data_IF_129821164406
#
_entry.id   IF_129821164406
#
_cell.length_a   1.000
_cell.length_b   1.000
_cell.length_c   1.000
_cell.angle_alpha   90.00
_cell.angle_beta   90.00
_cell.angle_gamma   90.00
#
_symmetry.space_group_name_H-M   'P 1'
#
loop_
_entity.id
_entity.type
_entity.pdbx_description
1 polymer ?
#
# COMPACT_ATOMS: atom_id res chain seq x y z
N UNK A 1 7.06 -13.26 36.29
CA UNK A 1 6.70 -12.08 36.25
C UNK A 1 4.92 -12.28 37.34
N UNK A 2 4.51 -11.56 37.84
CA UNK A 2 3.24 -11.97 38.67
C UNK A 2 2.03 -11.65 37.76
N UNK A 3 1.00 -12.25 37.82
CA UNK A 3 -0.41 -11.96 37.09
C UNK A 3 -0.83 -11.08 37.31
N UNK A 4 -0.85 -10.27 38.47
CA UNK A 4 -0.94 -9.06 38.64
C UNK A 4 -0.34 -7.83 37.77
N UNK A 5 1.13 -8.31 37.90
CA UNK A 5 1.66 -6.95 37.15
C UNK A 5 1.63 -7.20 35.44
N UNK A 6 1.13 -8.07 34.75
CA UNK A 6 0.83 -8.83 33.36
C UNK A 6 -0.43 -7.73 33.13
N UNK A 7 -1.76 -8.26 34.10
CA UNK A 7 -2.47 -7.71 34.21
C UNK A 7 -2.81 -5.79 34.05
N UNK A 8 -1.59 -5.43 34.69
CA UNK A 8 -1.82 -4.22 35.04
C UNK A 8 -1.64 -3.24 33.57
N UNK A 9 -0.10 -4.21 33.34
CA UNK A 9 0.45 -3.59 31.39
C UNK A 9 -0.62 -3.81 30.66
N UNK A 10 -1.67 -4.85 30.53
CA UNK A 10 -2.39 -4.95 29.42
C UNK A 10 -3.33 -3.94 29.92
N UNK A 11 -3.94 -3.66 31.37
CA UNK A 11 -4.94 -2.28 31.09
C UNK A 11 -3.99 -1.18 30.55
N UNK A 12 -3.32 -0.82 30.94
CA UNK A 12 -2.55 0.29 30.80
C UNK A 12 -2.44 0.92 28.93
N UNK A 13 -1.80 -0.91 28.40
CA UNK A 13 -1.99 -0.46 27.14
C UNK A 13 -3.24 -0.65 26.30
N UNK A 14 -4.43 -0.98 26.79
CA UNK A 14 -5.75 -0.87 26.67
C UNK A 14 -6.19 0.48 26.68
N UNK A 15 -5.90 1.18 27.26
CA UNK A 15 -6.30 2.66 28.45
C UNK A 15 -5.64 3.47 27.52
N UNK A 16 -4.37 3.16 26.45
CA UNK A 16 -4.10 4.41 25.79
C UNK A 16 -4.03 4.26 24.75
N UNK A 17 -4.72 3.27 23.60
CA UNK A 17 -5.04 2.92 22.54
C UNK A 17 -6.99 2.94 22.30
N UNK A 18 -6.33 4.36 21.24
CA UNK A 18 -7.52 4.79 20.70
C UNK A 18 -8.41 3.91 19.83
N UNK A 19 -7.72 2.59 19.13
CA UNK A 19 -8.03 1.63 18.20
C UNK A 19 -7.57 -0.34 18.11
N UNK A 20 -8.15 -0.69 17.95
CA UNK A 20 -6.82 -2.11 17.68
C UNK A 20 -5.71 -2.10 17.14
N UNK A 21 -5.24 -1.42 16.28
CA UNK A 21 -3.67 -1.06 15.82
C UNK A 21 -3.15 -0.48 17.01
N UNK A 22 -3.50 0.61 17.64
CA UNK A 22 -2.73 1.10 18.39
C UNK A 22 -2.53 0.00 19.51
N UNK A 23 -3.44 -0.58 20.02
CA UNK A 23 -3.06 -1.80 21.23
C UNK A 23 -2.38 -2.72 20.74
N UNK A 24 -2.67 -3.29 19.54
CA UNK A 24 -1.32 -4.22 18.59
C UNK A 24 -0.07 -3.53 18.77
N UNK A 25 -0.03 -2.56 18.49
CA UNK A 25 1.03 -1.55 18.98
C UNK A 25 2.07 -1.82 20.28
N UNK A 26 0.95 -1.35 21.41
CA UNK A 26 1.47 -1.16 22.41
C UNK A 26 1.95 -2.79 22.89
N UNK A 27 1.18 -3.74 22.84
CA UNK A 27 1.52 -5.13 22.96
C UNK A 27 2.87 -5.79 22.33
N UNK A 28 3.06 -5.06 21.37
CA UNK A 28 4.27 -5.38 20.10
C UNK A 28 5.34 -4.48 21.69
N UNK A 29 5.10 -3.55 22.24
CA UNK A 29 6.64 -2.84 22.69
C UNK A 29 6.46 -4.14 24.20
N UNK A 30 5.45 -4.18 24.54
CA UNK A 30 5.56 -4.84 25.44
C UNK A 30 6.37 -6.75 25.67
N UNK A 31 5.86 -6.94 24.59
CA UNK A 31 6.82 -8.07 23.99
C UNK A 31 8.04 -7.87 24.25
N UNK A 32 8.90 -6.49 23.41
CA UNK A 32 10.00 -5.95 23.34
C UNK A 32 10.89 -5.46 24.61
N UNK A 33 9.69 -5.74 25.86
CA UNK A 33 10.65 -6.00 27.32
C UNK A 33 11.77 -6.31 27.61
N UNK A 34 12.81 -6.36 28.84
CA UNK A 34 13.79 -7.12 28.88
C UNK A 34 12.94 -7.70 30.06
N UNK A 35 12.42 -6.99 31.25
CA UNK A 35 11.53 -7.30 32.53
C UNK A 35 10.64 -8.57 32.17
N UNK A 36 10.29 -8.80 30.80
CA UNK A 36 9.37 -10.18 30.76
C UNK A 36 9.87 -11.19 30.28
N UNK A 37 9.80 -12.24 30.85
CA UNK A 37 9.89 -13.74 30.78
C UNK A 37 9.18 -14.31 29.44
N UNK A 38 10.06 -15.69 28.83
CA UNK A 38 9.54 -16.08 27.33
C UNK A 38 7.73 -16.35 27.54
N UNK A 39 7.76 -16.86 28.55
CA UNK A 39 6.38 -17.45 29.25
C UNK A 39 5.37 -16.12 28.50
N UNK A 40 5.40 -15.51 29.47
CA UNK A 40 4.88 -13.65 29.59
C UNK A 40 4.50 -13.37 27.75
N UNK A 41 6.26 -13.01 27.65
CA UNK A 41 6.15 -12.67 26.09
C UNK A 41 5.11 -13.27 25.46
N UNK A 42 4.96 -15.06 25.63
CA UNK A 42 4.35 -16.17 24.33
C UNK A 42 2.58 -15.42 24.38
N UNK A 43 2.47 -15.55 25.73
CA UNK A 43 1.05 -15.01 26.00
C UNK A 43 0.59 -14.04 25.47
N UNK A 44 1.60 -12.94 25.63
CA UNK A 44 1.23 -11.46 24.89
C UNK A 44 0.86 -11.97 23.05
N UNK A 45 2.14 -12.42 22.60
CA UNK A 45 1.56 -13.13 21.40
C UNK A 45 0.32 -13.68 20.89
N UNK A 46 -0.11 -14.63 21.44
CA UNK A 46 -1.48 -15.13 21.59
C UNK A 46 -2.55 -14.52 22.20
N UNK A 47 -2.34 -13.55 23.14
CA UNK A 47 -3.30 -12.12 22.82
C UNK A 47 -3.58 -11.60 21.51
N UNK A 48 -2.80 -10.87 21.48
CA UNK A 48 -2.23 -9.85 19.92
C UNK A 48 -2.83 -11.09 18.68
N UNK A 49 -2.78 -12.33 18.58
CA UNK A 49 -3.33 -13.35 17.57
C UNK A 49 -4.91 -13.52 17.58
N UNK A 50 -5.01 -13.29 18.66
CA UNK A 50 -6.73 -13.25 19.09
C UNK A 50 -7.79 -11.94 18.96
N UNK A 51 -6.48 -11.08 18.57
CA UNK A 51 -7.57 -9.98 17.92
C UNK A 51 -7.68 -9.76 16.35
N UNK A 52 -8.47 -8.76 16.46
CA UNK A 52 -8.91 -8.93 14.64
C UNK A 52 -7.77 -8.63 13.79
N UNK A 53 -7.61 -8.93 12.75
CA UNK A 53 -6.56 -8.38 11.44
C UNK A 53 -7.01 -6.95 11.80
N UNK A 54 -5.61 -6.38 11.06
CA UNK A 54 -5.45 -5.07 11.30
C UNK A 54 -6.91 -4.47 9.84
N UNK A 55 -7.76 -3.69 10.45
CA UNK A 55 -8.42 -2.99 9.22
C UNK A 55 -7.79 -2.49 8.28
N UNK A 56 -8.21 -3.17 7.27
CA UNK A 56 -7.25 -2.88 5.93
C UNK A 56 -7.10 -0.94 5.61
N UNK A 57 -5.82 -0.48 5.72
CA UNK A 57 -5.98 0.44 5.56
C UNK A 57 -6.78 1.35 4.52
N UNK A 58 -6.89 2.48 5.06
CA UNK A 58 -8.72 3.33 4.73
C UNK A 58 -7.87 4.13 3.96
N UNK A 59 -7.94 4.08 2.52
CA UNK A 59 -7.18 4.92 1.63
C UNK A 59 -7.70 6.20 1.34
N UNK A 60 -7.60 7.19 2.00
CA UNK A 60 -8.52 8.23 2.34
C UNK A 60 -8.14 9.59 1.61
N UNK A 61 -8.10 10.09 0.19
CA UNK A 61 -7.80 11.29 -0.35
C UNK A 61 -8.65 11.91 -0.62
N UNK A 62 -7.90 13.44 -0.24
CA UNK A 62 -8.66 14.54 -0.15
C UNK A 62 -7.63 15.25 -1.10
N UNK A 63 -7.90 15.72 -2.03
CA UNK A 63 -7.04 16.98 -2.96
C UNK A 63 -7.96 18.37 -3.09
N UNK A 64 -6.79 19.38 -3.22
CA UNK A 64 -7.43 21.02 -2.39
C UNK A 64 -6.63 21.58 -3.58
N UNK A 65 -7.12 22.63 -4.37
CA UNK A 65 -6.74 23.49 -4.85
C UNK A 65 -6.50 22.99 -6.24
N UNK A 66 -5.78 23.86 -7.49
CA UNK A 66 -5.90 23.60 -8.78
C UNK A 66 -3.73 23.70 -8.99
N UNK A 67 -3.19 22.30 -9.34
CA UNK A 67 -2.23 22.38 -9.22
C UNK A 67 -1.35 22.63 -10.94
N UNK A 68 -0.62 23.19 -11.48
CA UNK A 68 0.20 22.99 -12.93
C UNK A 68 -0.07 21.77 -12.77
N UNK A 69 0.29 20.98 -14.13
CA UNK A 69 0.81 19.84 -14.39
C UNK A 69 2.56 19.73 -14.07
N UNK A 70 3.29 20.72 -14.47
CA UNK A 70 4.80 20.76 -14.04
C UNK A 70 5.20 20.51 -11.98
N UNK A 71 3.77 21.08 -11.55
CA UNK A 71 4.37 21.28 -10.14
C UNK A 71 3.93 19.77 -9.77
N UNK A 72 2.33 19.12 -10.26
CA UNK A 72 1.89 18.04 -9.64
C UNK A 72 3.30 16.90 -10.24
N UNK A 73 3.59 16.92 -11.23
CA UNK A 73 4.80 16.05 -12.19
C UNK A 73 6.27 16.21 -10.80
N UNK A 74 6.62 17.01 -10.29
CA UNK A 74 7.42 17.66 -9.52
C UNK A 74 7.53 17.25 -8.23
N UNK A 75 6.17 17.10 -7.92
CA UNK A 75 5.61 16.74 -6.86
C UNK A 75 5.57 14.78 -6.44
N UNK A 76 4.53 14.42 -7.15
CA UNK A 76 5.07 13.05 -7.86
C UNK A 76 6.61 12.51 -7.56
N UNK A 77 7.63 13.22 -8.27
CA UNK A 77 8.71 12.61 -8.02
C UNK A 77 9.62 12.86 -7.22
N UNK A 78 9.63 13.94 -6.26
CA UNK A 78 9.89 14.36 -4.88
C UNK A 78 9.51 13.21 -3.89
N UNK A 79 8.18 12.66 -3.99
CA UNK A 79 7.86 11.97 -2.97
C UNK A 79 7.81 10.18 -3.40
N UNK A 80 8.06 10.23 -4.63
CA UNK A 80 8.49 8.62 -4.98
C UNK A 80 10.55 8.75 -5.30
N UNK A 81 11.03 9.27 -5.05
CA UNK A 81 12.18 9.22 -5.48
C UNK A 81 12.98 8.63 -4.16
N UNK A 82 12.65 8.93 -3.05
CA UNK A 82 13.13 7.85 -1.66
C UNK A 82 12.54 6.59 -1.80
N UNK A 83 11.47 6.03 -2.65
CA UNK A 83 11.77 4.62 -2.67
C UNK A 83 12.05 3.89 -4.03
N UNK A 84 12.67 4.68 -5.20
CA UNK A 84 13.12 3.97 -6.12
C UNK A 84 13.96 2.87 -5.55
N UNK A 85 13.91 1.65 -6.38
CA UNK A 85 14.67 0.60 -6.58
C UNK A 85 14.61 -0.22 -5.40
N UNK A 86 13.99 0.31 -4.07
CA UNK A 86 13.60 0.10 -2.97
C UNK A 86 12.84 -1.43 -3.10
N UNK A 87 12.82 -2.72 -2.42
CA UNK A 87 12.09 -3.92 -2.02
C UNK A 87 10.84 -3.25 -1.54
N UNK A 88 9.85 -3.19 -1.91
CA UNK A 88 8.00 -2.95 -1.72
C UNK A 88 7.24 -4.64 -1.62
N UNK A 89 7.18 -5.13 -0.16
CA UNK A 89 6.49 -6.60 -0.11
C UNK A 89 4.63 -6.02 -0.21
N UNK A 90 4.19 -6.95 -0.79
CA UNK A 90 2.82 -7.12 -1.27
C UNK A 90 2.51 -7.77 -0.01
N UNK A 91 1.42 -7.62 0.86
CA UNK A 91 1.29 -8.77 2.30
C UNK A 91 0.66 -9.40 2.38
N UNK A 92 -0.13 -9.41 0.41
CA UNK A 92 -1.34 -10.58 0.49
C UNK A 92 -0.66 -11.83 -0.16
N UNK A 93 0.19 -11.32 -1.01
CA UNK A 93 0.73 -12.01 -2.01
C UNK A 93 2.24 -12.56 -1.49
N UNK A 94 2.85 -11.79 -0.92
CA UNK A 94 4.45 -11.93 -0.39
C UNK A 94 5.39 -11.51 -1.51
N UNK A 95 4.74 -10.73 -2.93
CA UNK A 95 5.52 -10.57 -4.37
C UNK A 95 6.24 -9.11 -3.54
N UNK A 96 7.66 -9.59 -4.03
CA UNK A 96 8.51 -7.72 -3.46
C UNK A 96 8.60 -7.32 -5.62
N UNK A 97 8.37 -6.35 -5.16
CA UNK A 97 8.51 -5.30 -6.57
C UNK A 97 9.23 -4.10 -5.90
N UNK A 98 9.60 -3.56 -6.93
CA UNK A 98 10.49 -2.23 -7.13
C UNK A 98 10.00 -0.84 -8.18
N UNK A 99 10.01 -0.25 -7.68
CA UNK A 99 9.33 1.18 -8.90
C UNK A 99 11.29 1.72 -9.07
N UNK A 100 11.11 1.70 -10.30
CA UNK A 100 12.08 2.11 -11.11
C UNK A 100 11.88 3.68 -11.65
N UNK A 101 13.08 5.02 -11.92
CA UNK A 101 12.55 5.87 -12.40
C UNK A 101 11.77 5.83 -14.16
N UNK A 102 11.76 4.54 -14.76
CA UNK A 102 10.79 4.64 -15.95
C UNK A 102 9.57 3.94 -15.09
N UNK A 103 9.20 3.42 -14.18
CA UNK A 103 8.02 3.29 -13.82
C UNK A 103 7.23 4.94 -12.91
N UNK A 104 8.50 5.63 -12.26
CA UNK A 104 7.81 6.69 -11.96
C UNK A 104 7.52 7.50 -13.30
N UNK A 105 8.64 7.49 -14.47
CA UNK A 105 8.22 8.50 -15.74
C UNK A 105 6.79 7.97 -16.39
N UNK A 106 6.56 6.48 -15.93
CA UNK A 106 4.97 5.57 -16.51
C UNK A 106 4.14 6.52 -15.55
N UNK A 107 3.80 6.34 -14.46
CA UNK A 107 2.77 6.94 -13.96
C UNK A 107 3.01 8.59 -13.78
N UNK A 108 3.78 9.28 -14.20
CA UNK A 108 3.89 10.96 -14.65
C UNK A 108 3.32 11.13 -15.61
N UNK A 109 3.32 10.04 -17.03
CA UNK A 109 2.78 9.68 -18.20
C UNK A 109 1.51 10.49 -18.58
N UNK A 110 1.76 11.36 -19.49
CA UNK A 110 0.36 11.81 -20.03
C UNK A 110 -0.73 10.37 -20.65
N UNK A 111 -0.13 9.49 -20.82
CA UNK A 111 -0.92 8.61 -21.09
C UNK A 111 -1.44 7.50 -20.21
N UNK A 112 -1.14 7.97 -18.73
CA UNK A 112 -1.44 7.32 -17.35
C UNK A 112 -2.54 7.81 -16.86
N UNK A 113 -2.10 9.02 -17.06
CA UNK A 113 -3.24 10.86 -16.57
C UNK A 113 -4.61 10.50 -17.20
N UNK A 114 -4.35 10.43 -19.06
CA UNK A 114 -5.40 10.37 -19.96
C UNK A 114 -6.24 9.43 -19.01
N UNK A 115 -6.01 8.17 -19.43
CA UNK A 115 -6.82 7.21 -18.81
C UNK A 115 -7.38 7.08 -17.17
N UNK A 116 -7.34 8.05 -16.39
CA UNK A 116 -7.63 8.54 -15.39
C UNK A 116 -8.79 9.52 -15.17
N UNK A 117 -8.16 10.47 -16.23
CA UNK A 117 -9.15 11.43 -16.93
C UNK A 117 -10.65 11.23 -17.48
N UNK A 118 -9.99 9.70 -18.56
CA UNK A 118 -11.28 9.20 -19.28
C UNK A 118 -12.55 8.49 -18.31
N UNK A 119 -11.82 7.86 -16.59
CA UNK A 119 -12.28 7.56 -15.66
C UNK A 119 -12.74 8.12 -14.88
N UNK A 120 -13.04 9.66 -15.22
CA UNK A 120 -13.95 10.54 -14.13
C UNK A 120 -13.31 11.12 -13.31
N UNK A 121 -11.85 11.09 -13.21
CA UNK A 121 -10.67 11.30 -11.84
C UNK A 121 -10.13 12.82 -12.43
N UNK A 122 -9.53 13.91 -12.09
CA UNK A 122 -8.77 14.91 -12.19
C UNK A 122 -7.48 14.67 -12.04
N UNK A 123 -6.67 15.44 -12.65
CA UNK A 123 -5.30 15.63 -12.90
C UNK A 123 -4.60 15.41 -10.89
N UNK A 124 -5.19 16.14 -10.49
CA UNK A 124 -4.79 16.01 -8.67
C UNK A 124 -5.14 14.94 -8.10
N UNK A 125 -6.31 14.06 -8.59
CA UNK A 125 -6.17 12.98 -7.82
C UNK A 125 -5.38 11.57 -8.01
N UNK A 126 -5.26 11.70 -9.81
CA UNK A 126 -4.19 10.66 -10.24
C UNK A 126 -2.87 10.76 -10.13
N UNK A 127 -2.44 12.79 -9.70
CA UNK A 127 -1.38 11.94 -9.02
C UNK A 127 -0.91 12.45 -7.52
N UNK A 128 -1.98 13.08 -6.39
CA UNK A 128 -2.28 12.28 -5.34
C UNK A 128 -2.26 10.92 -4.79
N UNK A 129 -2.92 10.34 -5.60
CA UNK A 129 -2.91 8.51 -5.52
C UNK A 129 -1.54 7.85 -5.53
N UNK A 130 -0.67 8.39 -7.02
CA UNK A 130 0.10 8.01 -7.56
C UNK A 130 1.62 8.53 -6.69
N UNK A 131 1.44 9.27 -5.48
CA UNK A 131 2.10 9.74 -4.85
C UNK A 131 2.25 8.78 -3.86
N UNK A 132 1.55 7.87 -3.45
CA UNK A 132 1.42 6.93 -2.00
C UNK A 132 1.53 5.51 -2.85
N UNK A 133 2.00 5.37 -4.15
CA UNK A 133 1.78 3.70 -4.32
C UNK A 133 2.45 2.88 -3.95
N UNK A 134 3.67 3.23 -2.71
CA UNK A 134 4.29 2.59 -1.96
C UNK A 134 2.98 1.72 -0.89
N UNK A 135 2.52 2.54 -0.14
CA UNK A 135 1.08 2.28 0.25
C UNK A 135 0.25 0.86 0.10
N UNK A 136 -0.31 1.42 -1.71
CA UNK A 136 -1.31 1.18 -2.08
C UNK A 136 -0.70 -0.44 -2.93
N UNK A 137 0.36 -0.39 -3.12
CA UNK A 137 0.92 -1.80 -3.53
C UNK A 137 1.00 -2.63 -2.53
N UNK A 138 1.80 -2.04 -1.24
CA UNK A 138 2.01 -3.38 0.01
C UNK A 138 0.24 -4.07 0.22
N UNK A 139 -0.54 -3.11 0.65
CA UNK A 139 -2.12 -3.75 0.80
C UNK A 139 -2.79 -4.24 -0.88
N UNK A 140 -2.51 -3.96 -1.93
CA UNK A 140 -3.29 -4.57 -2.68
C UNK A 140 -3.30 -5.95 -3.10
N UNK A 141 -4.53 -6.42 -3.46
CA UNK A 141 -5.16 -7.56 -4.45
C UNK A 141 -4.43 -8.14 -5.69
N UNK A 142 -4.31 -9.17 -5.64
CA UNK A 142 -3.89 -9.70 -6.86
C UNK A 142 -5.25 -9.33 -7.67
N UNK A 143 -5.31 -9.21 -9.39
CA UNK A 143 -6.87 -9.15 -9.87
C UNK A 143 -6.64 -10.09 -10.74
N UNK A 144 -5.99 -9.58 -11.80
CA UNK A 144 -5.23 -10.56 -13.21
C UNK A 144 -4.06 -10.86 -13.42
N UNK A 145 -3.67 -12.02 -13.73
CA UNK A 145 -2.20 -12.30 -14.25
C UNK A 145 -2.23 -12.51 -15.98
N UNK A 146 -1.32 -12.10 -17.18
CA UNK A 146 -1.69 -12.12 -18.23
C UNK A 146 -0.60 -12.13 -19.06
N UNK A 147 -0.32 -12.77 -20.08
CA UNK A 147 1.33 -12.69 -20.83
C UNK A 147 1.69 -10.87 -21.05
N UNK A 148 2.65 -10.50 -21.93
CA UNK A 148 3.13 -9.04 -22.29
C UNK A 148 1.95 -9.26 -23.82
N UNK A 149 1.25 -8.54 -24.08
CA UNK A 149 0.44 -8.12 -25.70
C UNK A 149 0.78 -7.83 -26.34
N UNK A 150 2.47 -7.54 -26.41
CA UNK A 150 3.51 -6.96 -27.45
C UNK A 150 4.24 -8.40 -27.22
N UNK A 151 4.41 -9.58 -26.93
CA UNK A 151 5.42 -10.72 -26.96
C UNK A 151 6.75 -10.70 -26.85
N UNK A 152 6.86 -9.66 -25.85
CA UNK A 152 8.45 -8.80 -25.57
C UNK A 152 8.98 -10.62 -24.07
N UNK A 153 10.01 -10.89 -25.06
CA UNK A 153 10.94 -11.79 -24.41
C UNK A 153 11.29 -12.00 -23.16
N UNK A 154 11.52 -10.38 -22.61
CA UNK A 154 12.04 -10.15 -21.46
C UNK A 154 11.50 -10.03 -20.46
N UNK A 155 10.17 -10.22 -20.76
CA UNK A 155 8.89 -10.16 -19.97
C UNK A 155 8.10 -11.67 -19.71
N UNK A 156 7.71 -12.15 -18.11
CA UNK A 156 7.41 -13.11 -17.84
C UNK A 156 6.13 -13.26 -18.47
N UNK A 157 5.25 -12.07 -17.51
CA UNK A 157 4.36 -11.60 -17.11
C UNK A 157 3.58 -9.91 -16.94
N UNK A 158 2.52 -9.67 -16.82
CA UNK A 158 1.88 -8.48 -16.77
C UNK A 158 0.97 -8.80 -15.37
N UNK A 159 0.77 -8.68 -14.13
CA UNK A 159 0.28 -8.30 -13.14
C UNK A 159 -1.06 -7.35 -12.86
N UNK A 160 -1.98 -7.50 -12.66
CA UNK A 160 -2.97 -6.36 -12.33
C UNK A 160 -3.14 -6.45 -10.55
N UNK A 161 -2.54 -5.13 -9.92
CA UNK A 161 -3.09 -5.37 -8.63
C UNK A 161 -4.09 -3.95 -8.34
N UNK A 162 -5.16 -4.10 -7.46
CA UNK A 162 -6.07 -3.22 -7.27
C UNK A 162 -5.99 -3.33 -5.59
N UNK A 163 -6.61 -1.79 -5.15
CA UNK A 163 -6.51 -1.15 -3.88
C UNK A 163 -8.06 -0.61 -3.91
N UNK A 164 -8.64 -0.74 -2.98
CA UNK A 164 -9.74 0.23 -2.65
C UNK A 164 -9.50 1.01 -1.85
N UNK A 165 -10.19 2.49 -2.98
CA UNK A 165 -9.78 4.07 -1.94
C UNK A 165 -11.25 4.69 -2.21
N UNK A 166 -11.04 5.87 -1.50
CA UNK A 166 -12.35 6.38 -1.48
C UNK A 166 -11.07 8.30 -1.38
N UNK A 167 -12.04 8.81 -3.20
CA UNK A 167 -11.03 10.24 -3.01
C UNK A 167 -12.24 11.10 -3.07
N UNK A 168 -11.70 12.09 -2.67
CA UNK A 168 -13.19 13.54 -2.46
C UNK A 168 -14.57 12.80 -2.38
N UNK A 169 -14.64 11.60 -1.39
CA UNK A 169 -16.09 11.10 -0.98
C UNK A 169 -16.62 10.35 -2.23
N UNK A 170 -15.66 9.73 -3.13
CA UNK A 170 -15.76 9.06 -4.74
C UNK A 170 -15.38 7.52 -4.32
N UNK A 171 -16.43 6.99 -4.04
CA UNK A 171 -15.26 5.44 -4.03
C UNK A 171 -14.68 5.01 -5.37
N UNK A 172 -13.43 4.19 -5.17
CA UNK A 172 -13.00 4.21 -6.42
C UNK A 172 -12.18 2.69 -6.22
N UNK A 173 -11.15 2.52 -7.46
CA UNK A 173 -10.25 1.58 -7.02
C UNK A 173 -8.70 2.05 -7.79
N UNK A 174 -7.50 1.63 -7.21
CA UNK A 174 -6.44 2.22 -7.92
C UNK A 174 -5.46 1.09 -8.83
N UNK A 175 -5.53 0.75 -9.80
CA UNK A 175 -5.24 -0.31 -10.53
C UNK A 175 -3.68 0.06 -10.98
N UNK A 176 -2.84 -1.13 -9.89
CA UNK A 176 -1.60 -0.85 -10.25
C UNK A 176 -1.10 -2.29 -11.08
N UNK A 177 -0.09 -1.97 -12.04
CA UNK A 177 0.33 -2.69 -13.22
C UNK A 177 1.89 -3.24 -12.68
N UNK A 178 1.75 -4.77 -12.62
CA UNK A 178 3.48 -5.26 -12.72
C UNK A 178 3.68 -5.59 -13.57
N UNK A 179 4.92 -5.35 -13.88
CA UNK A 179 6.41 -6.09 -14.98
C UNK A 179 6.69 -6.80 -14.30
N UNK A 180 6.88 -8.48 -14.93
CA UNK A 180 7.57 -9.35 -14.24
C UNK A 180 8.69 -9.95 -15.28
N UNK A 181 10.10 -8.99 -15.15
CA UNK A 181 10.98 -9.30 -15.96
C UNK A 181 11.54 -10.79 -15.26
N UNK A 182 11.94 -11.52 -16.55
CA UNK A 182 13.17 -12.82 -16.30
C UNK A 182 14.37 -12.54 -15.68
N UNK A 183 14.97 -11.14 -16.08
CA UNK A 183 16.06 -10.96 -15.11
C UNK A 183 15.46 -10.11 -13.84
N UNK A 184 14.74 -9.24 -14.27
CA UNK A 184 15.01 -7.90 -13.23
C UNK A 184 13.82 -8.02 -12.30
N UNK A 185 13.46 -9.72 -11.57
CA UNK A 185 11.62 -9.89 -10.86
C UNK A 185 10.84 -8.72 -11.56
N UNK A 186 9.77 -8.34 -10.27
CA UNK A 186 8.99 -7.13 -10.47
C UNK A 186 9.23 -5.66 -10.40
N UNK A 187 8.33 -5.39 -11.40
CA UNK A 187 8.33 -4.08 -11.34
C UNK A 187 7.38 -3.15 -11.45
N UNK A 188 6.73 -2.27 -10.44
CA UNK A 188 5.93 -1.38 -10.71
C UNK A 188 6.37 -0.34 -12.21
N UNK A 189 4.94 -0.79 -12.93
CA UNK A 189 5.28 -0.25 -13.98
C UNK A 189 4.01 1.19 -14.60
N UNK A 190 3.14 1.10 -13.76
CA UNK A 190 2.11 2.12 -13.86
C UNK A 190 0.70 1.82 -12.48
N UNK A 191 0.28 3.13 -12.50
CA UNK A 191 -0.69 3.34 -11.92
C UNK A 191 -1.94 4.58 -12.53
N UNK A 192 -3.40 4.00 -12.56
CA UNK A 192 -4.29 4.06 -13.20
C UNK A 192 -5.47 4.25 -12.17
N UNK A 193 -6.65 5.42 -12.46
CA UNK A 193 -7.99 5.02 -11.65
C UNK A 193 -8.57 4.82 -12.18
N UNK A 194 -9.73 3.99 -11.12
CA UNK A 194 -10.94 3.49 -11.99
C UNK A 194 -12.10 3.81 -10.72
N UNK A 195 -13.36 3.77 -11.73
CA UNK A 195 -14.93 3.60 -10.83
C UNK A 195 -14.51 1.92 -10.31
N UNK A 196 -15.09 1.90 -8.60
CA UNK A 196 -15.29 0.92 -8.67
C UNK A 196 -16.88 0.09 -9.14
N UNK A 197 -16.76 -0.66 -9.65
CA UNK A 197 -17.17 -1.65 -10.63
C UNK A 197 -17.45 -3.21 -9.57
N UNK A 198 -18.07 -3.96 -9.80
CA UNK A 198 -17.91 -5.28 -9.82
C UNK A 198 -17.31 -5.77 -10.70
N UNK A 199 -15.57 -6.39 -10.18
CA UNK A 199 -15.07 -7.23 -11.08
C UNK A 199 -16.11 -8.26 -11.97
N UNK A 200 -15.39 -8.24 -13.05
CA UNK A 200 -15.63 -9.06 -14.10
C UNK A 200 -15.57 -10.33 -13.76
#
# INVERSE_FOLDING_TARGET
MSAAALRYHIKAALNKSASVQDFKMQLNHLVQRQDFDNATKALIRELEGGLPPDEPPNFNYNTQGTKSYTDLRRDLKQNLMPILNQDIKNKETGVIARISGTGLNKISSEKALNKSLENGFTKEEHFKVGADIKALFENARLGKTHEDYKGRADIKAVHRYFTEININGKKAQAKITLKESVQQGHRIYSLELEELSPLP
#
